data_IF_554418488367
#
_entry.id   IF_554418488367
#
_cell.length_a   1.000
_cell.length_b   1.000
_cell.length_c   1.000
_cell.angle_alpha   90.00
_cell.angle_beta   90.00
_cell.angle_gamma   90.00
#
_symmetry.space_group_name_H-M   'P 1'
#
loop_
_entity.id
_entity.type
_entity.pdbx_description
1 polymer ?
#
# COMPACT_ATOMS: atom_id res chain seq x y z
N UNK A 1 17.71 -5.57 -31.17
CA UNK A 1 16.86 -4.94 -30.79
C UNK A 1 17.47 -4.38 -29.19
N UNK A 2 17.41 -5.29 -28.13
CA UNK A 2 17.64 -4.62 -26.86
C UNK A 2 19.36 -4.17 -26.66
N UNK A 3 20.24 -4.26 -27.55
CA UNK A 3 21.30 -3.24 -27.19
C UNK A 3 21.07 -2.03 -27.33
N UNK A 4 20.25 -1.41 -28.73
CA UNK A 4 19.69 -0.49 -29.20
C UNK A 4 19.04 0.68 -28.01
N UNK A 5 18.26 -0.11 -27.32
CA UNK A 5 17.14 0.28 -26.14
C UNK A 5 18.37 0.34 -24.76
N UNK A 6 19.60 -0.27 -24.33
CA UNK A 6 20.41 -0.31 -23.38
C UNK A 6 21.37 1.50 -23.50
N UNK A 7 21.52 0.96 -24.94
CA UNK A 7 22.32 2.36 -25.17
C UNK A 7 21.25 3.80 -25.22
N UNK A 8 20.33 4.02 -25.67
CA UNK A 8 19.72 4.92 -25.54
C UNK A 8 19.23 5.42 -23.82
N UNK A 9 19.15 3.97 -23.23
CA UNK A 9 18.54 4.78 -22.03
C UNK A 9 20.16 5.05 -21.18
N UNK A 10 20.90 4.20 -21.06
CA UNK A 10 22.56 5.07 -21.14
C UNK A 10 22.35 6.74 -21.30
N UNK A 11 21.83 6.40 -22.32
CA UNK A 11 22.12 8.23 -22.85
C UNK A 11 21.79 9.06 -22.34
N UNK A 12 20.24 8.73 -22.62
CA UNK A 12 19.22 9.68 -21.37
C UNK A 12 19.21 9.75 -19.98
N UNK A 13 19.80 8.89 -19.25
CA UNK A 13 20.38 8.62 -17.89
C UNK A 13 21.43 9.74 -17.61
N UNK A 14 22.41 9.87 -18.68
CA UNK A 14 23.32 10.97 -18.51
C UNK A 14 23.32 12.58 -18.99
N UNK A 15 22.41 12.33 -20.10
CA UNK A 15 21.68 13.56 -20.29
C UNK A 15 20.66 14.59 -19.50
N UNK A 16 19.72 13.46 -18.95
CA UNK A 16 18.62 14.03 -18.38
C UNK A 16 18.77 12.71 -17.33
N UNK A 17 19.21 12.93 -16.21
CA UNK A 17 19.17 11.81 -15.46
C UNK A 17 17.82 12.07 -14.31
N UNK A 18 17.53 13.41 -14.31
CA UNK A 18 16.02 14.08 -12.94
C UNK A 18 14.88 13.41 -13.94
N UNK A 19 14.88 13.54 -15.26
CA UNK A 19 13.61 12.99 -15.84
C UNK A 19 13.31 11.61 -16.42
N UNK A 20 14.42 10.62 -16.65
CA UNK A 20 14.66 9.36 -15.95
C UNK A 20 14.12 8.36 -14.67
N UNK A 21 14.91 9.23 -13.68
CA UNK A 21 14.53 9.34 -12.42
C UNK A 21 13.10 8.82 -12.12
N UNK A 22 12.64 10.34 -12.50
CA UNK A 22 11.02 10.51 -12.39
C UNK A 22 10.38 9.85 -13.09
N UNK A 23 10.77 9.42 -14.43
CA UNK A 23 9.92 8.20 -15.03
C UNK A 23 10.25 6.88 -14.48
N UNK A 24 11.24 6.54 -13.86
CA UNK A 24 11.33 5.05 -13.36
C UNK A 24 10.71 5.04 -12.03
N UNK A 25 10.32 5.70 -10.71
CA UNK A 25 10.42 6.12 -9.65
C UNK A 25 8.23 5.70 -10.15
N UNK A 26 7.79 7.25 -11.18
CA UNK A 26 6.40 6.98 -11.58
C UNK A 26 5.80 6.08 -12.10
N UNK A 27 6.41 4.80 -12.50
CA UNK A 27 6.54 3.73 -13.24
C UNK A 27 6.40 2.85 -12.20
N UNK A 28 7.53 2.80 -11.31
CA UNK A 28 7.30 1.75 -10.30
C UNK A 28 6.34 1.90 -8.74
N UNK A 29 6.41 3.31 -8.61
CA UNK A 29 5.37 3.62 -7.44
C UNK A 29 3.85 2.34 -7.61
N UNK A 30 3.22 2.75 -8.86
CA UNK A 30 1.71 2.12 -8.46
C UNK A 30 1.73 0.26 -8.92
N UNK A 31 3.05 -0.12 -8.89
CA UNK A 31 3.23 -1.55 -9.37
C UNK A 31 3.76 -2.28 -7.90
N UNK A 32 4.42 -1.57 -7.00
CA UNK A 32 4.81 -2.18 -5.67
C UNK A 32 4.03 -2.53 -5.22
N UNK A 33 2.72 -1.48 -4.92
CA UNK A 33 1.50 -2.36 -3.85
C UNK A 33 0.80 -3.69 -4.03
N UNK A 34 0.79 -4.17 -5.87
CA UNK A 34 0.49 -5.53 -6.04
C UNK A 34 2.04 -6.44 -5.84
N UNK A 35 3.19 -5.94 -5.99
CA UNK A 35 4.31 -6.96 -5.18
C UNK A 35 4.51 -7.59 -4.03
N UNK A 36 3.63 -6.14 -3.45
CA UNK A 36 4.22 -6.47 -1.94
C UNK A 36 3.30 -7.13 -0.78
N UNK A 37 3.35 -8.23 -0.35
CA UNK A 37 3.10 -9.00 0.93
C UNK A 37 2.74 -8.03 1.97
N UNK A 38 3.56 -7.03 1.86
CA UNK A 38 3.13 -5.79 3.08
C UNK A 38 1.69 -4.87 3.16
N UNK A 39 1.23 -4.92 1.98
CA UNK A 39 0.03 -3.77 1.58
C UNK A 39 -0.61 -4.65 1.75
N UNK A 40 -1.17 -5.68 2.26
CA UNK A 40 -2.15 -6.31 2.80
C UNK A 40 -2.27 -5.51 4.69
N UNK A 41 -1.36 -5.92 5.45
CA UNK A 41 -1.47 -5.81 6.28
C UNK A 41 -1.68 -4.20 6.58
N UNK A 42 -0.97 -3.22 5.71
CA UNK A 42 -1.34 -1.76 5.79
C UNK A 42 -2.86 -1.55 5.62
N UNK A 43 -3.68 -2.24 4.70
CA UNK A 43 -5.00 -2.66 4.71
C UNK A 43 -6.01 -3.02 5.59
N UNK A 44 -5.28 -4.11 6.75
CA UNK A 44 -5.70 -4.30 8.08
C UNK A 44 -5.99 -3.34 8.77
N UNK A 45 -4.82 -2.32 8.67
CA UNK A 45 -4.49 -1.56 10.13
C UNK A 45 -5.49 -0.48 9.95
N UNK A 46 -5.85 -0.02 8.80
CA UNK A 46 -6.78 1.37 8.83
C UNK A 46 -8.17 1.15 9.38
N UNK A 47 -8.93 -0.39 9.19
CA UNK A 47 -9.94 -0.49 9.63
C UNK A 47 -9.49 -0.81 11.10
N UNK A 48 -8.77 -1.28 11.55
CA UNK A 48 -8.10 -1.44 13.07
C UNK A 48 -8.10 -0.78 14.07
N UNK A 49 -7.80 0.67 13.41
CA UNK A 49 -7.51 1.46 14.14
C UNK A 49 -9.17 2.28 14.63
N UNK A 50 -9.44 2.84 15.40
CA UNK A 50 -11.12 3.08 15.81
C UNK A 50 -10.92 4.68 16.29
N UNK A 51 -11.42 5.29 14.63
CA UNK A 51 -11.18 6.73 14.97
C UNK A 51 -12.39 7.16 14.89
N UNK A 52 -13.50 6.71 15.31
CA UNK A 52 -15.10 6.71 15.70
C UNK A 52 -15.74 6.26 16.79
N UNK A 53 -15.96 6.74 17.46
CA UNK A 53 -16.45 6.40 19.13
C UNK A 53 -18.02 6.71 18.90
N UNK A 54 -18.47 5.73 18.06
CA UNK A 54 -20.12 5.23 17.66
C UNK A 54 -20.40 4.39 18.79
N UNK A 55 -20.60 4.93 19.86
CA UNK A 55 -21.84 3.91 20.83
C UNK A 55 -23.22 3.49 19.95
N UNK A 56 -23.32 2.49 19.35
CA UNK A 56 -24.38 2.22 18.70
C UNK A 56 -25.64 1.23 19.05
N UNK A 57 -26.55 2.45 20.01
CA UNK A 57 -27.59 1.47 20.56
C UNK A 57 -28.18 0.42 19.08
N UNK A 58 -27.83 -0.45 19.31
CA UNK A 58 -29.18 -1.70 18.37
C UNK A 58 -28.19 -2.83 17.63
N UNK A 59 -26.85 -3.18 17.68
CA UNK A 59 -26.76 -4.36 17.21
C UNK A 59 -26.48 -5.52 17.68
N UNK A 60 -26.75 -6.34 17.92
CA UNK A 60 -26.84 -7.61 18.16
C UNK A 60 -25.72 -8.73 18.44
N UNK A 61 -24.47 -7.99 17.54
CA UNK A 61 -22.84 -8.14 17.34
C UNK A 61 -21.98 -7.59 18.45
N UNK A 62 -22.40 -6.80 19.31
CA UNK A 62 -21.97 -6.17 20.07
C UNK A 62 -21.44 -6.56 21.25
N UNK A 63 -19.99 -7.17 21.18
CA UNK A 63 -19.21 -7.79 22.45
C UNK A 63 -19.96 -7.06 23.57
N UNK A 64 -20.47 -7.88 24.56
CA UNK A 64 -20.57 -7.63 25.89
C UNK A 64 -19.53 -6.94 26.89
N UNK A 65 -18.22 -8.16 26.58
CA UNK A 65 -17.11 -7.85 27.16
C UNK A 65 -16.09 -7.91 26.52
N UNK A 66 -14.89 -6.53 25.90
CA UNK A 66 -13.60 -6.76 25.32
C UNK A 66 -12.80 -8.06 25.74
N UNK A 67 -13.07 -9.16 26.19
CA UNK A 67 -12.40 -10.14 26.26
C UNK A 67 -13.35 -11.54 26.08
N UNK A 68 -14.49 -11.04 25.17
CA UNK A 68 -15.28 -12.37 24.37
C UNK A 68 -14.74 -12.68 23.22
N UNK A 69 -14.89 -13.85 23.10
CA UNK A 69 -13.77 -14.94 22.03
C UNK A 69 -14.29 -14.21 20.82
N UNK A 70 -15.60 -14.09 20.31
CA UNK A 70 -15.79 -13.28 19.01
C UNK A 70 -15.51 -12.05 18.50
N UNK A 71 -14.43 -11.52 19.06
CA UNK A 71 -13.78 -10.01 18.48
C UNK A 71 -13.10 -10.37 17.67
N UNK A 72 -12.84 -9.43 16.65
CA UNK A 72 -11.32 -9.50 15.93
C UNK A 72 -10.12 -9.42 16.73
N UNK A 73 -9.38 -10.73 17.05
CA UNK A 73 -8.17 -10.37 17.60
C UNK A 73 -7.06 -9.46 16.65
N UNK A 74 -6.11 -8.84 16.89
CA UNK A 74 -5.13 -8.10 16.32
C UNK A 74 -3.70 -8.98 16.42
#
# INVERSE_FOLDING_TARGET
>A
MAGRLGWFLKEVWVKECGLTLSFTIGAMTPRLPSLSLYTKYVDMINPGTPYNCSGSNNMPDILSHSQDPQGPSL
#
